data_IF_670883774848
#
_entry.id   IF_670883774848
#
_cell.length_a   1.000
_cell.length_b   1.000
_cell.length_c   1.000
_cell.angle_alpha   90.00
_cell.angle_beta   90.00
_cell.angle_gamma   90.00
#
_symmetry.space_group_name_H-M   'P 1'
#
loop_
_entity.id
_entity.type
_entity.pdbx_description
1 polymer ?
#
# COMPACT_ATOMS: atom_id res chain seq x y z
N UNK A 1 -9.99 -11.56 -44.25
CA UNK A 1 -9.89 -10.83 -42.79
C UNK A 1 -8.63 -9.67 -43.14
N UNK A 2 -9.19 -8.42 -42.73
CA UNK A 2 -8.06 -7.49 -43.06
C UNK A 2 -6.89 -8.36 -41.28
N UNK A 3 -5.71 -8.24 -41.59
CA UNK A 3 -4.45 -8.06 -40.42
C UNK A 3 -4.93 -7.36 -39.51
N UNK A 4 -5.61 -6.60 -39.30
CA UNK A 4 -5.87 -5.30 -38.46
C UNK A 4 -7.07 -6.23 -37.56
N UNK A 5 -8.22 -7.15 -38.14
CA UNK A 5 -8.70 -7.79 -37.33
C UNK A 5 -8.52 -8.88 -37.09
N UNK A 6 -7.30 -9.24 -37.69
CA UNK A 6 -7.44 -10.39 -37.12
C UNK A 6 -6.24 -10.19 -35.21
N UNK A 7 -5.61 -8.67 -35.78
CA UNK A 7 -4.86 -8.38 -34.23
C UNK A 7 -6.15 -8.22 -33.01
N UNK A 8 -7.07 -7.52 -33.96
CA UNK A 8 -7.83 -7.25 -32.91
C UNK A 8 -8.45 -8.08 -31.84
N UNK A 9 -8.93 -9.27 -32.61
CA UNK A 9 -9.08 -10.28 -32.30
C UNK A 9 -8.56 -10.94 -31.51
N UNK A 10 -7.26 -11.35 -31.46
CA UNK A 10 -6.15 -11.71 -31.07
C UNK A 10 -5.84 -11.06 -29.80
N UNK A 11 -5.79 -9.63 -29.85
CA UNK A 11 -6.11 -8.69 -28.27
C UNK A 11 -7.35 -9.03 -27.44
N UNK A 12 -8.16 -8.93 -28.24
CA UNK A 12 -9.75 -9.23 -27.44
C UNK A 12 -9.67 -10.59 -26.43
N UNK A 13 -9.37 -11.59 -27.42
CA UNK A 13 -8.81 -12.72 -26.85
C UNK A 13 -7.88 -13.20 -25.79
N UNK A 14 -6.59 -12.07 -25.53
CA UNK A 14 -5.93 -11.86 -24.70
C UNK A 14 -6.20 -10.92 -23.29
N UNK A 15 -6.66 -10.54 -23.51
CA UNK A 15 -7.66 -9.75 -22.38
C UNK A 15 -8.79 -10.54 -22.12
N UNK A 16 -9.75 -11.00 -22.39
CA UNK A 16 -10.30 -11.76 -21.93
C UNK A 16 -9.80 -13.35 -21.04
N UNK A 17 -8.47 -13.64 -21.72
CA UNK A 17 -8.16 -14.49 -20.51
C UNK A 17 -7.43 -13.82 -19.46
N UNK A 18 -6.57 -12.78 -19.33
CA UNK A 18 -6.52 -12.13 -18.51
C UNK A 18 -6.88 -11.83 -17.63
N UNK A 19 -8.19 -11.21 -17.78
CA UNK A 19 -9.66 -10.95 -16.80
C UNK A 19 -10.31 -12.21 -16.51
N UNK A 20 -10.13 -13.48 -16.84
CA UNK A 20 -10.28 -14.87 -16.13
C UNK A 20 -9.25 -15.10 -15.20
N UNK A 21 -7.79 -14.81 -15.35
CA UNK A 21 -7.33 -15.09 -14.24
C UNK A 21 -6.93 -14.43 -13.22
N UNK A 22 -7.31 -12.89 -13.08
CA UNK A 22 -8.03 -11.67 -12.37
C UNK A 22 -8.93 -12.77 -11.40
N UNK A 23 -9.94 -13.01 -12.25
CA UNK A 23 -11.11 -13.44 -11.28
C UNK A 23 -10.75 -14.44 -10.29
N UNK A 24 -10.22 -15.23 -11.22
CA UNK A 24 -9.62 -16.93 -9.96
C UNK A 24 -8.74 -15.92 -8.94
N UNK A 25 -8.01 -15.19 -9.36
CA UNK A 25 -6.68 -14.69 -7.91
C UNK A 25 -7.69 -14.05 -7.04
N UNK A 26 -8.63 -13.54 -7.57
CA UNK A 26 -9.54 -12.39 -6.48
C UNK A 26 -10.36 -13.60 -5.85
N UNK A 27 -11.14 -14.55 -6.32
CA UNK A 27 -11.59 -16.20 -6.12
C UNK A 27 -10.58 -16.73 -4.70
N UNK A 28 -9.38 -16.57 -5.21
CA UNK A 28 -8.13 -17.07 -4.20
C UNK A 28 -8.26 -16.41 -3.03
N UNK A 29 -7.81 -15.42 -3.27
CA UNK A 29 -7.90 -14.03 -1.59
C UNK A 29 -8.60 -14.10 -1.57
N UNK A 30 -10.06 -14.26 -1.57
CA UNK A 30 -11.30 -14.34 -0.85
C UNK A 30 -11.14 -15.64 0.30
N UNK A 31 -11.02 -17.02 -0.67
CA UNK A 31 -10.88 -18.04 0.33
C UNK A 31 -9.66 -17.91 1.40
N UNK A 32 -8.61 -17.66 1.21
CA UNK A 32 -7.43 -17.23 1.89
C UNK A 32 -7.82 -16.16 3.30
N UNK A 33 -8.56 -15.30 3.05
CA UNK A 33 -8.84 -13.89 3.86
C UNK A 33 -10.23 -15.07 4.96
N UNK A 34 -11.23 -15.91 4.17
CA UNK A 34 -12.12 -16.33 5.24
C UNK A 34 -11.33 -17.15 6.07
N UNK A 35 -10.27 -17.67 5.84
CA UNK A 35 -9.63 -18.97 6.60
C UNK A 35 -8.62 -17.72 7.49
N UNK A 36 -8.42 -16.48 7.20
CA UNK A 36 -7.45 -15.71 8.51
C UNK A 36 -8.99 -14.88 9.23
N UNK A 37 -9.97 -14.63 8.65
CA UNK A 37 -11.34 -14.17 9.67
C UNK A 37 -11.77 -15.29 10.95
N UNK A 38 -11.52 -16.20 10.63
CA UNK A 38 -10.99 -17.50 11.95
C UNK A 38 -10.27 -17.22 12.89
N UNK A 39 -8.94 -16.65 13.00
CA UNK A 39 -7.95 -16.03 13.49
C UNK A 39 -8.01 -14.36 14.02
N UNK A 40 -8.01 -14.30 15.37
CA UNK A 40 -7.81 -12.98 16.07
C UNK A 40 -7.12 -12.41 16.19
N UNK A 41 -6.27 -12.30 14.25
CA UNK A 41 -5.09 -11.35 14.31
C UNK A 41 -5.36 -9.89 13.63
N UNK A 42 -4.86 -8.80 14.39
CA UNK A 42 -5.36 -7.84 13.56
C UNK A 42 -4.37 -7.69 12.50
N UNK A 43 -4.93 -7.16 11.35
CA UNK A 43 -3.94 -6.88 10.14
C UNK A 43 -3.84 -5.19 9.87
N UNK A 44 -2.69 -4.71 9.63
CA UNK A 44 -2.39 -3.65 9.33
C UNK A 44 -1.92 -3.46 7.69
N UNK A 45 -2.24 -2.65 7.00
CA UNK A 45 -1.80 -2.30 6.11
C UNK A 45 -0.80 -1.14 5.77
N UNK A 46 0.11 -1.05 5.11
CA UNK A 46 0.76 -0.01 4.64
C UNK A 46 0.82 0.36 3.90
N UNK A 47 0.34 2.20 3.54
CA UNK A 47 -0.39 2.73 2.15
C UNK A 47 1.13 3.81 2.12
N UNK A 48 0.78 4.08 0.68
CA UNK A 48 1.76 5.47 0.72
C UNK A 48 2.18 5.52 -0.64
N UNK A 49 2.48 6.83 -1.13
CA UNK A 49 3.44 7.07 -2.28
C UNK A 49 4.20 6.43 -2.30
N UNK A 50 4.31 6.05 -3.86
CA UNK A 50 5.60 5.60 -4.46
C UNK A 50 6.77 5.88 -3.68
N UNK A 51 7.80 4.97 -3.70
CA UNK A 51 9.06 5.36 -2.67
C UNK A 51 9.07 5.98 -1.91
N UNK A 52 8.32 5.77 -1.02
CA UNK A 52 7.70 6.52 0.45
C UNK A 52 8.45 6.05 1.74
N UNK A 53 8.98 4.87 0.93
CA UNK A 53 10.14 3.43 2.18
C UNK A 53 9.00 2.53 2.35
N UNK A 54 7.73 1.99 2.35
CA UNK A 54 7.07 1.37 2.61
C UNK A 54 7.35 -0.23 2.65
N UNK A 55 8.11 -0.73 1.51
CA UNK A 55 8.71 -1.93 2.26
C UNK A 55 10.10 -2.06 2.82
N UNK A 56 10.49 -0.76 2.78
CA UNK A 56 11.64 -0.66 3.60
C UNK A 56 11.45 -0.97 5.20
N UNK A 57 10.23 -0.12 5.31
CA UNK A 57 9.68 0.29 6.41
C UNK A 57 9.04 -1.59 7.29
N UNK A 58 8.28 -2.21 5.91
CA UNK A 58 8.10 -3.73 6.52
C UNK A 58 9.56 -4.85 6.34
N UNK A 59 10.44 -4.82 5.57
CA UNK A 59 11.08 -5.55 5.92
C UNK A 59 11.89 -5.12 6.92
N UNK A 60 12.27 -4.06 7.77
CA UNK A 60 12.26 -3.87 9.18
C UNK A 60 11.78 -4.50 9.84
N UNK A 61 9.83 -4.24 9.92
CA UNK A 61 9.44 -4.92 11.24
C UNK A 61 9.27 -6.67 10.93
N UNK A 62 9.31 -6.82 9.56
CA UNK A 62 9.10 -8.46 9.54
C UNK A 62 10.60 -9.04 9.35
N UNK A 63 11.68 -8.81 9.82
CA UNK A 63 13.40 -9.15 9.64
C UNK A 63 13.50 -9.96 8.53
N UNK A 64 12.90 -9.14 6.99
CA UNK A 64 13.15 -9.95 6.07
C UNK A 64 14.19 -9.00 5.01
N UNK A 65 14.72 -9.59 4.55
CA UNK A 65 15.54 -9.08 3.31
C UNK A 65 15.68 -8.85 1.73
N UNK A 66 14.47 -8.70 2.13
CA UNK A 66 14.01 -8.69 0.21
C UNK A 66 14.04 -7.05 -0.24
N UNK A 67 15.01 -7.30 -1.07
CA UNK A 67 15.31 -5.54 -2.20
C UNK A 67 14.30 -4.86 -2.53
N UNK A 68 14.47 -4.12 -1.24
CA UNK A 68 13.85 -2.18 -2.01
C UNK A 68 14.42 -1.74 -2.84
N UNK A 69 13.49 -2.14 -3.56
CA UNK A 69 14.20 -1.00 -5.45
C UNK A 69 13.51 0.14 -5.00
N UNK A 70 14.64 1.18 -5.23
CA UNK A 70 13.70 2.96 -5.56
C UNK A 70 13.29 2.90 -6.97
N UNK A 71 12.50 1.94 -7.31
CA UNK A 71 11.48 1.75 -8.68
C UNK A 71 10.27 1.97 -7.84
N UNK A 72 9.54 2.43 -9.05
CA UNK A 72 8.34 2.95 -9.30
C UNK A 72 7.42 1.45 -8.93
N UNK A 73 6.55 1.60 -8.38
CA UNK A 73 5.70 -0.39 -8.24
C UNK A 73 6.73 -0.95 -7.68
N UNK A 74 7.76 -0.97 -7.10
CA UNK A 74 8.83 -1.96 -5.90
C UNK A 74 7.85 -2.92 -5.91
N UNK A 75 6.82 -2.95 -5.20
CA UNK A 75 5.41 -4.01 -4.68
C UNK A 75 4.38 -4.14 -5.69
N UNK A 76 4.01 -5.45 -6.73
CA UNK A 76 2.81 -5.34 -7.21
C UNK A 76 1.86 -6.28 -6.31
N UNK A 77 2.14 -6.96 -5.84
CA UNK A 77 1.85 -8.26 -5.21
C UNK A 77 1.55 -7.75 -3.37
N UNK A 78 0.53 -7.94 -3.19
CA UNK A 78 0.83 -7.38 -1.57
C UNK A 78 1.57 -8.44 -0.90
N UNK A 79 2.15 -7.93 -0.26
CA UNK A 79 3.25 -8.87 0.54
C UNK A 79 2.75 -9.16 2.02
N UNK A 80 2.72 -10.25 2.82
CA UNK A 80 2.21 -10.39 4.06
C UNK A 80 3.08 -11.05 5.22
N UNK A 81 3.22 -11.24 6.06
CA UNK A 81 4.15 -11.62 7.04
C UNK A 81 3.02 -11.43 8.39
N UNK A 82 3.51 -12.42 9.97
CA UNK A 82 2.84 -12.14 10.82
C UNK A 82 4.04 -11.53 11.36
N UNK A 83 4.03 -10.92 12.55
CA UNK A 83 5.10 -10.16 12.98
C UNK A 83 4.59 -10.05 14.59
N UNK A 84 5.42 -10.24 15.60
CA UNK A 84 5.13 -9.98 16.96
C UNK A 84 5.52 -8.60 17.10
N UNK A 85 4.82 -7.99 18.18
CA UNK A 85 4.97 -6.86 18.48
C UNK A 85 5.12 -6.81 20.36
N UNK A 86 5.95 -5.84 21.29
CA UNK A 86 6.51 -6.15 22.25
C UNK A 86 4.89 -6.61 23.10
N UNK A 87 4.18 -5.71 22.83
CA UNK A 87 2.73 -5.98 23.29
C UNK A 87 1.82 -6.58 23.18
N UNK A 88 1.89 -7.00 21.66
CA UNK A 88 0.90 -7.19 21.06
C UNK A 88 1.08 -8.83 20.31
N UNK A 89 0.93 -9.86 19.77
CA UNK A 89 1.51 -10.97 19.35
C UNK A 89 0.38 -10.96 18.10
N UNK A 90 0.96 -11.67 17.06
CA UNK A 90 0.45 -12.14 16.03
C UNK A 90 -0.67 -11.25 15.10
N UNK A 91 -0.02 -10.16 14.72
CA UNK A 91 -0.51 -8.80 13.63
C UNK A 91 0.15 -9.34 12.17
N UNK A 92 -0.61 -9.01 11.26
CA UNK A 92 -0.72 -8.78 10.30
C UNK A 92 0.06 -8.05 9.42
N UNK A 93 1.40 -8.43 9.37
CA UNK A 93 1.63 -6.53 8.55
C UNK A 93 1.43 -7.32 7.06
N UNK A 94 1.01 -6.27 6.13
CA UNK A 94 0.44 -6.40 4.66
C UNK A 94 1.74 -4.96 3.49
N UNK A 95 2.60 -5.14 2.88
CA UNK A 95 3.14 -4.42 2.03
C UNK A 95 1.86 -4.36 0.82
N UNK A 96 2.00 -3.05 0.66
CA UNK A 96 0.74 -2.97 -0.17
C UNK A 96 1.65 -1.97 -1.64
N UNK A 97 0.82 -2.06 -2.91
CA UNK A 97 1.20 -1.50 -4.17
C UNK A 97 1.73 0.17 -3.83
N UNK A 98 2.53 0.89 -4.07
CA UNK A 98 2.57 2.21 -4.18
C UNK A 98 1.71 3.38 -4.69
N UNK A 99 0.94 4.43 -4.18
CA UNK A 99 0.30 5.20 -5.31
C UNK A 99 1.03 6.12 -5.89
N UNK A 100 0.64 6.07 -7.33
CA UNK A 100 1.06 7.61 -8.86
C UNK A 100 0.03 8.60 -8.44
N UNK A 101 0.41 9.72 -8.93
CA UNK A 101 -0.44 10.40 -9.42
C UNK A 101 -0.85 9.91 -11.05
N UNK A 102 -2.13 10.25 -11.56
CA UNK A 102 -2.68 10.36 -12.56
C UNK A 102 -2.81 8.79 -12.92
N UNK A 103 -3.57 8.22 -12.16
CA UNK A 103 -3.11 6.70 -12.59
C UNK A 103 -4.29 6.77 -13.55
N UNK A 104 -4.09 6.11 -14.88
CA UNK A 104 -5.11 5.68 -15.72
C UNK A 104 -6.00 4.81 -15.37
N UNK A 105 -7.54 5.31 -15.59
CA UNK A 105 -8.60 4.79 -15.21
C UNK A 105 -8.59 3.28 -15.12
N UNK A 106 -8.28 2.80 -16.38
CA UNK A 106 -8.31 1.31 -16.74
C UNK A 106 -7.17 0.62 -15.78
N UNK A 107 -6.31 0.92 -15.33
CA UNK A 107 -5.83 0.48 -13.79
C UNK A 107 -6.13 0.51 -12.50
N UNK A 108 -7.11 1.68 -12.61
CA UNK A 108 -8.10 1.25 -11.00
C UNK A 108 -8.99 -0.14 -10.69
N UNK A 109 -9.11 -0.41 -11.95
CA UNK A 109 -9.65 -1.73 -11.12
C UNK A 109 -9.09 -2.81 -11.08
N UNK A 110 -7.51 -2.93 -11.46
CA UNK A 110 -6.50 -3.95 -11.16
C UNK A 110 -5.80 -3.21 -9.97
N UNK A 111 -5.79 -2.34 -9.60
CA UNK A 111 -5.31 -1.58 -8.51
C UNK A 111 -6.33 -2.43 -6.94
N UNK A 112 -7.84 -1.91 -7.32
CA UNK A 112 -8.99 -2.10 -6.91
C UNK A 112 -8.66 -3.71 -6.32
N UNK A 113 -8.24 -4.65 -7.10
CA UNK A 113 -8.01 -5.85 -6.48
C UNK A 113 -7.13 -6.21 -5.45
N UNK A 114 -5.60 -5.39 -5.73
CA UNK A 114 -4.34 -5.12 -4.95
C UNK A 114 -4.33 -4.65 -3.85
N UNK A 115 -5.21 -3.17 -3.30
CA UNK A 115 -5.96 -2.23 -2.81
C UNK A 115 -6.94 -3.24 -1.98
N UNK A 116 -7.63 -4.35 -2.15
CA UNK A 116 -9.00 -4.81 -1.08
C UNK A 116 -8.05 -5.28 0.10
N UNK A 117 -6.80 -5.56 -0.13
CA UNK A 117 -6.20 -6.02 1.68
C UNK A 117 -6.19 -4.49 2.91
N UNK A 118 -6.02 -3.46 2.05
CA UNK A 118 -6.18 -1.94 2.84
C UNK A 118 -7.63 -2.06 2.99
N UNK A 119 -8.47 -2.22 2.23
CA UNK A 119 -10.12 -2.01 2.67
C UNK A 119 -10.21 -3.19 3.54
N UNK A 120 -9.96 -4.40 4.29
CA UNK A 120 -10.33 -5.24 5.22
C UNK A 120 -9.25 -5.03 6.56
N UNK A 121 -7.92 -4.28 5.97
CA UNK A 121 -7.13 -3.96 7.13
C UNK A 121 -7.75 -3.62 8.45
N UNK A 122 -8.08 -3.87 9.85
CA UNK A 122 -8.23 -2.84 10.95
C UNK A 122 -7.43 -1.89 11.22
N UNK A 123 -6.11 -1.63 10.58
CA UNK A 123 -5.77 -0.49 10.40
C UNK A 123 -4.68 -0.02 9.41
N UNK A 124 -4.42 1.40 9.16
CA UNK A 124 -3.60 1.91 8.05
C UNK A 124 -2.70 2.80 8.49
N UNK A 125 -1.26 2.51 8.03
CA UNK A 125 0.00 2.98 8.05
C UNK A 125 0.31 3.95 7.06
N UNK A 126 -0.12 4.75 6.88
CA UNK A 126 0.10 5.86 5.96
C UNK A 126 1.48 6.28 6.13
N UNK A 127 2.32 5.86 5.04
CA UNK A 127 4.21 6.15 5.22
C UNK A 127 4.25 7.59 3.79
N UNK A 128 4.76 8.23 4.69
CA UNK A 128 4.99 9.63 3.81
C UNK A 128 6.60 10.04 3.52
N UNK A 129 7.36 10.42 2.30
CA UNK A 129 8.70 10.73 2.72
C UNK A 129 8.08 12.32 2.84
N UNK A 130 8.93 12.73 4.32
CA UNK A 130 9.87 13.66 4.57
C UNK A 130 10.24 14.60 3.90
N UNK A 131 11.21 14.07 3.39
CA UNK A 131 12.16 14.35 2.25
C UNK A 131 11.70 15.21 0.73
N UNK A 132 10.54 15.04 0.89
CA UNK A 132 10.16 14.76 -1.21
C UNK A 132 9.61 16.81 -0.82
N UNK A 133 10.09 17.21 -2.03
CA UNK A 133 9.58 18.61 -2.17
C UNK A 133 7.95 18.22 -2.27
N UNK A 134 7.48 17.27 -2.91
CA UNK A 134 6.06 17.73 -3.01
C UNK A 134 4.84 16.39 -1.87
N UNK A 135 5.60 16.30 -0.86
CA UNK A 135 5.31 15.89 0.42
C UNK A 135 3.71 15.82 0.71
N UNK A 136 3.02 17.30 0.54
CA UNK A 136 1.90 17.75 0.84
C UNK A 136 0.86 17.17 -0.09
N UNK A 137 1.11 17.31 -1.57
CA UNK A 137 0.42 16.41 -2.42
C UNK A 137 0.78 15.21 -2.64
N UNK A 138 1.14 14.79 -2.39
CA UNK A 138 1.27 13.64 -2.32
C UNK A 138 0.79 12.56 -1.59
N UNK A 139 0.70 13.04 -0.05
CA UNK A 139 -0.54 12.73 0.60
C UNK A 139 -1.71 12.93 0.59
N UNK A 140 -2.30 13.90 -0.33
CA UNK A 140 -3.71 14.44 -0.79
C UNK A 140 -4.11 13.44 -1.76
N UNK A 141 -3.07 12.99 -2.83
CA UNK A 141 -3.56 12.10 -3.77
C UNK A 141 -3.68 10.56 -3.23
N UNK A 142 -3.16 10.31 -1.85
CA UNK A 142 -3.03 9.24 -0.98
C UNK A 142 -4.65 8.93 -0.65
N UNK A 143 -5.00 10.03 0.30
CA UNK A 143 -6.12 10.47 0.74
C UNK A 143 -7.16 10.30 -0.06
N UNK A 144 -7.10 10.86 -1.46
CA UNK A 144 -8.33 10.84 -2.19
C UNK A 144 -8.66 9.64 -3.05
N UNK A 145 -7.39 8.95 -3.14
CA UNK A 145 -7.65 7.40 -3.64
C UNK A 145 -8.32 6.29 -2.20
N UNK A 146 -7.97 6.37 -1.52
CA UNK A 146 -8.39 6.04 0.18
C UNK A 146 -9.81 6.19 0.18
N UNK A 147 -9.63 7.03 -0.02
CA UNK A 147 -12.02 7.49 -0.01
C UNK A 147 -12.70 7.52 -1.61
N UNK A 148 -11.58 7.61 -2.84
CA UNK A 148 -12.70 6.49 -3.78
C UNK A 148 -12.29 5.26 -3.33
N UNK A 149 -11.54 4.71 -2.54
CA UNK A 149 -11.93 2.81 -2.39
C UNK A 149 -12.86 2.61 -1.27
N UNK A 150 -13.39 3.98 -0.35
CA UNK A 150 -14.34 4.00 0.30
C UNK A 150 -14.05 3.50 1.98
N UNK A 151 -12.63 3.47 1.95
CA UNK A 151 -11.59 3.33 3.22
C UNK A 151 -12.06 4.25 4.53
N UNK A 152 -12.09 5.36 4.04
CA UNK A 152 -12.10 6.90 4.76
C UNK A 152 -13.82 6.50 5.66
N UNK A 153 -14.66 5.91 4.86
CA UNK A 153 -16.10 5.53 5.56
C UNK A 153 -16.55 4.95 6.24
N UNK A 154 -15.57 4.33 6.54
CA UNK A 154 -15.55 3.11 7.09
C UNK A 154 -14.59 3.47 8.86
N UNK A 155 -14.39 5.05 9.03
CA UNK A 155 -13.42 5.28 10.40
C UNK A 155 -12.46 4.88 10.93
N UNK A 156 -12.15 3.81 9.31
CA UNK A 156 -10.63 3.16 10.19
C UNK A 156 -9.83 4.17 10.75
N UNK A 157 -8.45 3.49 11.45
CA UNK A 157 -7.79 4.76 11.97
C UNK A 157 -6.71 4.59 11.47
N UNK A 158 -5.88 5.39 11.02
CA UNK A 158 -5.02 5.62 10.28
C UNK A 158 -3.98 6.26 10.75
N UNK A 159 -2.70 5.83 10.62
CA UNK A 159 -1.27 6.36 12.06
C UNK A 159 -0.69 6.94 10.69
N UNK A 160 -0.17 8.39 10.63
CA UNK A 160 0.96 8.40 9.56
C UNK A 160 2.40 8.59 9.56
N UNK A 161 3.03 7.72 9.32
CA UNK A 161 4.33 7.07 9.36
C UNK A 161 5.49 8.32 8.57
N UNK A 162 5.54 8.85 9.27
CA UNK A 162 6.67 9.98 8.45
C UNK A 162 8.23 9.68 8.49
N UNK A 163 8.23 8.89 7.21
CA UNK A 163 10.01 8.32 7.12
C UNK A 163 11.27 9.19 6.04
N UNK A 164 11.99 8.72 6.46
CA UNK A 164 13.21 8.97 5.72
C UNK A 164 13.46 10.35 6.74
N UNK A 165 13.56 10.79 8.07
CA UNK A 165 13.68 11.88 8.95
C UNK A 165 15.12 12.30 8.50
N UNK A 166 16.01 11.28 8.42
CA UNK A 166 17.41 11.56 8.46
C UNK A 166 17.87 12.29 7.00
N UNK A 167 17.18 12.60 5.83
CA UNK A 167 17.32 13.11 4.71
C UNK A 167 16.61 14.98 4.64
N UNK A 168 15.72 14.78 5.83
CA UNK A 168 15.41 16.44 6.32
C UNK A 168 15.87 16.98 7.19
N UNK A 169 16.41 18.08 6.85
CA UNK A 169 16.89 19.31 7.25
C UNK A 169 16.15 19.96 8.23
N UNK A 170 15.68 19.34 9.58
CA UNK A 170 14.71 20.53 10.75
C UNK A 170 15.73 21.01 11.55
N UNK A 171 15.48 22.11 11.60
CA UNK A 171 15.66 23.10 12.75
C UNK A 171 15.52 21.95 14.20
N UNK A 172 15.99 21.67 15.14
CA UNK A 172 15.07 21.11 16.26
C UNK A 172 14.07 21.84 16.84
N UNK A 173 13.56 22.91 16.78
CA UNK A 173 12.35 23.78 16.87
C UNK A 173 11.20 23.13 16.01
N UNK A 174 11.58 22.97 14.70
CA UNK A 174 10.26 22.43 13.73
C UNK A 174 9.76 20.78 14.09
N UNK A 175 10.61 20.70 14.67
CA UNK A 175 10.92 18.53 14.80
C UNK A 175 9.34 18.76 16.04
N UNK A 176 9.99 19.51 16.81
CA UNK A 176 8.90 19.18 18.49
C UNK A 176 7.16 19.68 17.62
N UNK A 177 7.10 20.39 16.86
CA UNK A 177 5.46 20.99 16.01
C UNK A 177 5.24 19.70 15.37
N UNK A 178 5.87 18.60 15.12
CA UNK A 178 5.45 17.84 14.07
C UNK A 178 5.45 16.17 15.17
N UNK A 179 6.06 16.13 16.17
CA UNK A 179 5.93 15.01 17.44
C UNK A 179 4.57 15.26 17.95
N UNK A 180 4.00 16.83 18.31
CA UNK A 180 3.17 16.18 19.14
C UNK A 180 1.38 16.40 18.21
N UNK A 181 1.95 16.52 16.82
CA UNK A 181 0.68 15.87 16.72
C UNK A 181 -0.02 14.31 16.74
N UNK A 182 -1.15 14.14 16.82
CA UNK A 182 -1.72 12.69 17.33
C UNK A 182 -1.62 11.89 15.99
N UNK A 183 -1.71 10.68 16.36
CA UNK A 183 -1.04 9.82 14.97
C UNK A 183 -0.54 10.22 14.18
N UNK A 184 0.78 11.04 14.10
CA UNK A 184 1.64 10.75 13.10
C UNK A 184 2.95 10.53 14.04
N UNK A 185 3.83 9.57 13.16
CA UNK A 185 5.34 9.12 14.00
C UNK A 185 6.07 9.47 12.87
N UNK A 186 7.91 9.97 13.41
CA UNK A 186 8.64 10.06 12.60
C UNK A 186 10.13 9.10 12.79
N UNK A 187 10.40 8.50 11.45
CA UNK A 187 10.97 7.63 11.43
C UNK A 187 11.69 7.58 10.16
N UNK A 188 12.97 6.82 10.16
CA UNK A 188 14.23 6.49 9.19
C UNK A 188 14.63 5.31 8.91
N UNK A 189 13.90 4.79 8.15
CA UNK A 189 13.83 3.45 7.78
C UNK A 189 14.95 3.07 6.68
N UNK A 190 16.29 3.30 7.41
CA UNK A 190 17.61 3.04 6.91
C UNK A 190 18.13 1.26 6.88
#
# INVERSE_FOLDING_TARGET
>A
ETQIEADKRAINLRISQIKNQLSKVVKTRKIHRFSRDKIPFYTIALVGYTNSGKSSIYNILTNSSELSKDMLFATLDPKMKIIDLPFTNNIILSDTVGFISNLPTHLVESFKATLEEVFYADYVLHVRDISSTDFQNQSIIVYEILEELGITKFNKPILEVWNKKDLFDLSFSDMSQYENKKNVVLVSAK
#
